data_IF_954223242775
#
_entry.id   IF_954223242775
#
_cell.length_a   1.000
_cell.length_b   1.000
_cell.length_c   1.000
_cell.angle_alpha   90.00
_cell.angle_beta   90.00
_cell.angle_gamma   90.00
#
_symmetry.space_group_name_H-M   'P 1'
#
loop_
_entity.id
_entity.type
_entity.pdbx_description
1 polymer ?
#
# COMPACT_ATOMS: atom_id res chain seq x y z
N UNK A 1 -5.27 7.68 -29.83
CA UNK A 1 -5.09 9.02 -29.41
C UNK A 1 -6.25 8.30 -27.92
N UNK A 2 -6.94 7.57 -27.68
CA UNK A 2 -7.48 6.44 -26.54
C UNK A 2 -6.37 5.92 -25.51
N UNK A 3 -5.33 6.50 -25.97
CA UNK A 3 -4.27 5.79 -24.90
C UNK A 3 -3.71 6.49 -23.74
N UNK A 4 -3.85 7.93 -24.75
CA UNK A 4 -3.44 9.14 -23.93
C UNK A 4 -4.58 9.62 -22.61
N UNK A 5 -5.88 9.02 -23.00
CA UNK A 5 -6.68 9.00 -22.15
C UNK A 5 -6.63 8.10 -20.58
N UNK A 6 -6.57 7.36 -21.02
CA UNK A 6 -6.13 5.89 -20.09
C UNK A 6 -5.21 6.07 -19.09
N UNK A 7 -3.77 6.86 -19.67
CA UNK A 7 -2.56 6.65 -18.91
C UNK A 7 -2.31 8.47 -18.04
N UNK A 8 -3.06 9.10 -18.77
CA UNK A 8 -2.98 10.64 -18.56
C UNK A 8 -3.98 10.07 -16.77
N UNK A 9 -5.17 9.39 -16.45
CA UNK A 9 -5.61 9.22 -15.41
C UNK A 9 -5.41 8.20 -14.26
N UNK A 10 -4.40 7.32 -15.17
CA UNK A 10 -3.21 6.54 -14.34
C UNK A 10 -2.31 7.31 -14.04
N UNK A 11 -1.68 8.39 -14.43
CA UNK A 11 -0.49 9.12 -13.84
C UNK A 11 -1.18 10.31 -12.26
N UNK A 12 -2.15 10.31 -13.05
CA UNK A 12 -3.02 11.24 -11.88
C UNK A 12 -3.22 10.67 -10.75
N UNK A 13 -3.83 9.28 -10.62
CA UNK A 13 -3.66 8.37 -9.90
C UNK A 13 -2.84 8.19 -8.59
N UNK A 14 -1.35 7.55 -9.81
CA UNK A 14 -0.11 7.98 -9.02
C UNK A 14 0.35 9.13 -8.18
N UNK A 15 0.01 10.25 -8.73
CA UNK A 15 0.06 11.42 -8.14
C UNK A 15 0.02 11.78 -6.48
N UNK A 16 -1.40 11.06 -6.43
CA UNK A 16 -2.20 11.33 -5.20
C UNK A 16 -2.18 9.95 -4.42
N UNK A 17 -1.72 8.88 -4.63
CA UNK A 17 -1.68 7.85 -4.05
C UNK A 17 -0.59 7.17 -3.65
N UNK A 18 0.63 7.59 -3.52
CA UNK A 18 2.05 7.14 -3.37
C UNK A 18 2.67 6.82 -2.61
N UNK A 19 1.88 7.10 -1.54
CA UNK A 19 1.73 6.13 -0.42
C UNK A 19 0.97 4.65 -0.40
N UNK A 20 -0.02 4.25 -1.23
CA UNK A 20 -0.44 2.87 -1.72
C UNK A 20 0.64 2.03 -2.72
N UNK A 21 1.78 2.76 -3.63
CA UNK A 21 2.37 2.20 -4.68
C UNK A 21 3.98 2.19 -4.17
N UNK A 22 4.31 3.40 -3.73
CA UNK A 22 5.31 3.51 -3.14
C UNK A 22 6.37 3.43 -1.62
N UNK A 23 7.31 2.38 -1.90
CA UNK A 23 7.94 1.56 -2.85
C UNK A 23 7.48 0.73 -3.81
N UNK A 24 7.77 1.24 -5.38
CA UNK A 24 7.23 0.20 -6.03
C UNK A 24 6.97 -1.80 -5.36
N UNK A 25 6.26 -2.15 -6.22
CA UNK A 25 6.09 -3.62 -5.59
C UNK A 25 7.23 -4.39 -6.60
N UNK A 26 8.00 -5.26 -6.20
CA UNK A 26 8.59 -5.92 -7.18
C UNK A 26 7.80 -6.26 -8.56
N UNK A 27 8.28 -5.86 -9.39
CA UNK A 27 7.67 -6.52 -10.93
C UNK A 27 7.32 -7.65 -11.39
N UNK A 28 8.36 -8.42 -10.31
CA UNK A 28 7.91 -10.28 -10.36
C UNK A 28 6.84 -10.73 -9.89
N UNK A 29 6.21 -9.92 -8.86
CA UNK A 29 5.18 -10.25 -8.16
C UNK A 29 4.00 -10.26 -9.54
N UNK A 30 4.09 -9.52 -9.98
CA UNK A 30 2.48 -9.32 -11.08
C UNK A 30 2.95 -9.56 -12.75
N UNK A 31 4.72 -9.58 -13.33
CA UNK A 31 5.03 -10.17 -14.15
C UNK A 31 5.30 -11.79 -14.23
N UNK A 32 4.07 -12.42 -14.86
CA UNK A 32 3.91 -13.78 -15.43
C UNK A 32 4.06 -14.02 -17.30
N UNK A 33 4.68 -14.75 -17.67
CA UNK A 33 4.72 -15.21 -18.76
C UNK A 33 5.60 -14.15 -20.03
N UNK A 34 5.08 -12.70 -20.31
CA UNK A 34 6.46 -12.01 -20.85
C UNK A 34 7.48 -10.97 -20.44
N UNK A 35 8.62 -11.64 -20.40
CA UNK A 35 9.62 -10.99 -19.43
C UNK A 35 9.95 -8.82 -19.91
N UNK A 36 9.28 -8.42 -19.93
CA UNK A 36 9.58 -7.09 -19.91
C UNK A 36 9.20 -6.55 -18.12
N UNK A 37 9.80 -5.79 -17.32
CA UNK A 37 9.46 -5.11 -16.06
C UNK A 37 8.36 -3.76 -16.96
N UNK A 38 7.64 -3.67 -15.74
CA UNK A 38 6.37 -2.28 -15.91
C UNK A 38 7.31 -1.19 -15.91
N UNK A 39 8.48 -0.87 -15.03
CA UNK A 39 9.04 0.32 -15.03
C UNK A 39 10.14 0.59 -15.76
N UNK A 40 10.79 -0.69 -16.37
CA UNK A 40 11.43 -0.88 -17.86
C UNK A 40 11.04 0.35 -19.17
N UNK A 41 9.28 -0.32 -19.24
CA UNK A 41 8.35 0.54 -20.21
C UNK A 41 7.81 1.55 -19.98
N UNK A 42 8.07 2.08 -18.46
CA UNK A 42 7.82 3.75 -18.05
C UNK A 42 8.74 4.37 -18.01
N UNK A 43 9.78 4.09 -18.22
CA UNK A 43 11.39 4.95 -18.48
C UNK A 43 11.54 5.04 -19.89
N UNK A 44 11.54 3.80 -20.94
CA UNK A 44 11.54 4.22 -21.95
C UNK A 44 10.28 5.38 -22.47
N UNK A 45 9.01 5.16 -22.54
CA UNK A 45 8.27 5.87 -22.47
C UNK A 45 8.37 7.91 -22.12
N UNK A 46 9.27 7.95 -20.79
CA UNK A 46 9.54 8.79 -20.33
C UNK A 46 10.66 9.87 -20.71
N UNK A 47 11.68 8.77 -21.40
CA UNK A 47 12.89 9.31 -22.12
C UNK A 47 12.40 9.80 -23.43
N UNK A 48 11.03 8.85 -23.95
CA UNK A 48 10.54 9.42 -25.18
C UNK A 48 9.47 10.75 -24.94
N UNK A 49 9.35 11.30 -24.15
CA UNK A 49 8.52 12.34 -23.66
C UNK A 49 9.15 13.66 -23.21
N UNK A 50 10.50 13.15 -22.24
CA UNK A 50 11.63 14.16 -21.84
C UNK A 50 12.17 14.41 -23.84
N UNK A 51 12.09 13.99 -24.44
CA UNK A 51 12.50 14.66 -25.72
C UNK A 51 11.77 15.46 -26.77
N UNK A 52 10.32 15.00 -26.63
CA UNK A 52 9.20 15.84 -27.31
C UNK A 52 9.61 17.62 -26.60
N UNK A 53 10.12 18.58 -28.03
CA UNK A 53 9.91 19.63 -27.73
C UNK A 53 8.80 20.10 -27.18
N UNK A 54 8.80 21.39 -26.87
CA UNK A 54 7.94 22.29 -26.46
C UNK A 54 6.19 22.48 -27.97
N UNK A 55 5.14 22.12 -26.93
CA UNK A 55 3.76 22.24 -27.81
C UNK A 55 3.77 23.18 -28.79
N UNK A 56 4.01 22.94 -29.96
CA UNK A 56 3.01 23.57 -31.06
C UNK A 56 1.86 24.16 -30.87
N UNK A 57 0.95 24.31 -30.28
CA UNK A 57 0.24 24.83 -29.77
C UNK A 57 0.40 25.68 -28.20
N UNK A 58 -0.06 26.90 -28.31
CA UNK A 58 0.18 27.96 -27.22
C UNK A 58 -1.18 27.12 -26.21
N UNK A 59 -0.33 26.99 -24.93
CA UNK A 59 -0.91 26.70 -23.37
C UNK A 59 -0.80 27.35 -22.14
N UNK A 60 -2.06 27.54 -21.52
CA UNK A 60 -1.83 28.47 -20.45
C UNK A 60 -1.88 27.67 -18.70
N UNK A 61 -1.39 27.15 -18.07
CA UNK A 61 -2.37 26.56 -16.84
C UNK A 61 -2.28 27.93 -16.28
N UNK A 62 -3.39 27.69 -15.00
CA UNK A 62 -3.87 28.34 -13.81
C UNK A 62 -4.31 27.25 -12.79
N UNK A 63 -3.87 27.97 -11.48
CA UNK A 63 -4.09 26.91 -10.10
C UNK A 63 -5.59 27.22 -10.31
N UNK A 64 -6.56 26.58 -9.25
CA UNK A 64 -7.94 26.65 -9.25
C UNK A 64 -8.06 27.48 -8.05
N UNK A 65 -7.45 27.63 -6.89
CA UNK A 65 -7.40 28.54 -5.71
C UNK A 65 -7.29 30.12 -6.56
N UNK A 66 -7.00 30.80 -7.54
CA UNK A 66 -6.45 31.89 -7.70
C UNK A 66 -7.88 32.86 -8.31
N UNK A 67 -8.85 31.54 -8.17
CA UNK A 67 -10.24 32.42 -8.59
C UNK A 67 -10.89 33.05 -7.21
N UNK A 68 -10.43 33.68 -6.55
CA UNK A 68 -11.27 34.58 -5.31
C UNK A 68 -11.82 35.82 -5.96
N UNK A 69 -13.04 35.72 -6.01
CA UNK A 69 -13.61 37.13 -6.03
C UNK A 69 -13.81 37.44 -7.59
N UNK A 70 -15.13 37.10 -8.10
CA UNK A 70 -15.66 37.66 -9.94
C UNK A 70 -15.89 37.13 -10.61
N UNK A 71 -16.46 36.82 -11.29
CA UNK A 71 -17.02 36.28 -12.78
C UNK A 71 -16.20 37.58 -13.57
N UNK A 72 -15.77 37.27 -14.37
CA UNK A 72 -15.09 38.35 -15.52
C UNK A 72 -13.83 38.28 -15.44
N UNK A 73 -13.22 38.30 -16.50
CA UNK A 73 -11.86 38.54 -17.20
C UNK A 73 -10.46 37.08 -16.28
N UNK A 74 -11.05 35.94 -16.79
CA UNK A 74 -9.75 35.31 -17.91
C UNK A 74 -9.38 35.62 -19.15
N UNK A 75 -8.36 36.76 -18.93
CA UNK A 75 -7.44 37.07 -20.04
C UNK A 75 -8.68 36.89 -21.59
N UNK A 76 -9.16 38.35 -21.63
CA UNK A 76 -9.93 38.83 -22.71
C UNK A 76 -9.53 37.90 -24.38
N UNK A 77 -10.22 36.93 -24.54
CA UNK A 77 -9.82 35.49 -25.74
C UNK A 77 -8.90 33.88 -25.10
N UNK A 78 -9.32 34.10 -24.04
CA UNK A 78 -9.16 32.82 -23.56
C UNK A 78 -9.86 31.49 -23.40
N UNK A 79 -10.02 30.35 -23.75
CA UNK A 79 -10.90 29.39 -24.01
C UNK A 79 -10.38 28.36 -23.61
N UNK A 80 -11.36 27.76 -22.14
CA UNK A 80 -10.63 26.47 -20.93
C UNK A 80 -10.84 25.37 -21.97
N UNK A 81 -9.67 24.73 -21.77
CA UNK A 81 -9.51 23.40 -22.04
C UNK A 81 -10.60 22.25 -21.48
N UNK A 82 -11.53 21.59 -21.97
CA UNK A 82 -12.01 20.61 -21.01
C UNK A 82 -11.65 19.18 -21.95
N UNK A 83 -10.97 18.67 -20.86
CA UNK A 83 -10.31 17.21 -21.05
C UNK A 83 -11.93 16.30 -20.66
N UNK A 84 -12.01 15.18 -22.19
CA UNK A 84 -13.18 14.01 -21.96
C UNK A 84 -13.15 13.50 -21.01
N UNK A 85 -12.05 12.84 -20.86
CA UNK A 85 -11.48 11.81 -18.98
C UNK A 85 -11.99 13.07 -17.95
N UNK A 86 -11.47 14.19 -17.79
CA UNK A 86 -11.94 15.01 -16.64
C UNK A 86 -13.09 15.11 -16.05
N UNK A 87 -14.17 15.00 -17.48
CA UNK A 87 -15.63 15.25 -17.64
C UNK A 87 -16.36 14.26 -17.10
N UNK A 88 -15.74 13.19 -17.54
CA UNK A 88 -16.42 11.51 -17.24
C UNK A 88 -15.84 11.08 -15.84
N UNK A 89 -14.78 11.02 -15.63
CA UNK A 89 -13.99 10.79 -14.22
C UNK A 89 -14.65 12.05 -13.04
N UNK A 90 -15.88 12.53 -13.22
CA UNK A 90 -15.82 13.83 -12.30
C UNK A 90 -16.24 13.38 -11.14
N UNK A 91 -16.03 13.57 -9.95
CA UNK A 91 -16.68 12.86 -8.89
C UNK A 91 -16.36 11.61 -8.46
N UNK A 92 -15.12 11.04 -8.95
CA UNK A 92 -14.61 9.84 -8.91
C UNK A 92 -13.60 10.12 -7.99
N UNK A 93 -13.81 9.81 -6.82
CA UNK A 93 -12.96 10.45 -5.15
C UNK A 93 -11.46 9.77 -5.35
N UNK A 94 -11.18 8.86 -5.99
CA UNK A 94 -9.18 8.73 -6.27
C UNK A 94 -8.56 9.64 -7.28
N UNK A 95 -9.55 10.68 -7.82
CA UNK A 95 -8.61 11.30 -8.60
C UNK A 95 -9.17 12.74 -8.41
N UNK A 96 -10.03 13.15 -7.36
CA UNK A 96 -10.64 14.41 -7.14
C UNK A 96 -9.15 15.59 -6.87
N UNK A 97 -8.50 14.70 -6.31
CA UNK A 97 -7.05 15.93 -5.94
C UNK A 97 -6.56 16.33 -7.36
N UNK A 98 -6.54 15.29 -8.18
CA UNK A 98 -5.59 16.02 -9.68
C UNK A 98 -6.26 17.25 -10.43
N UNK A 99 -7.74 17.19 -10.18
CA UNK A 99 -8.37 18.35 -10.88
C UNK A 99 -8.23 19.91 -10.23
N UNK A 100 -6.79 20.24 -9.81
CA UNK A 100 -6.66 21.42 -9.18
C UNK A 100 -5.61 22.63 -10.68
N UNK A 101 -5.27 21.76 -11.76
CA UNK A 101 -4.80 22.69 -12.70
C UNK A 101 -5.62 22.54 -13.71
N UNK A 102 -5.62 23.76 -13.94
CA UNK A 102 -6.84 24.01 -15.62
C UNK A 102 -6.43 24.93 -16.52
N UNK A 103 -6.42 24.30 -17.51
CA UNK A 103 -5.94 24.41 -18.37
C UNK A 103 -6.27 25.40 -19.96
N UNK A 104 -5.85 26.44 -20.34
CA UNK A 104 -6.35 27.56 -21.60
C UNK A 104 -6.02 27.46 -22.70
N UNK A 105 -6.42 27.71 -23.63
CA UNK A 105 -5.46 27.67 -25.02
C UNK A 105 -6.08 29.23 -25.64
N UNK A 106 -5.99 29.84 -27.03
CA UNK A 106 -6.43 30.98 -27.53
C UNK A 106 -7.94 29.99 -28.36
N UNK A 107 -8.68 30.55 -28.58
CA UNK A 107 -10.18 30.54 -29.96
C UNK A 107 -9.50 30.07 -30.97
N UNK A 108 -8.16 30.47 -31.60
CA UNK A 108 -7.61 30.62 -32.62
C UNK A 108 -7.02 28.95 -32.98
N UNK A 109 -6.49 28.52 -32.01
CA UNK A 109 -6.00 27.44 -31.94
C UNK A 109 -7.13 25.98 -31.93
N UNK A 110 -6.38 24.61 -32.38
CA UNK A 110 -6.62 23.68 -32.65
C UNK A 110 -7.28 22.89 -31.52
N UNK A 111 -8.62 22.89 -30.57
CA UNK A 111 -8.75 22.58 -29.92
C UNK A 111 -8.42 20.97 -29.45
N UNK A 112 -8.67 20.42 -30.68
CA UNK A 112 -8.03 18.75 -30.45
C UNK A 112 -6.79 18.67 -30.34
N UNK A 113 -5.52 19.53 -30.49
CA UNK A 113 -4.37 19.53 -30.76
C UNK A 113 -4.17 19.78 -29.40
N UNK A 114 -4.79 21.25 -28.83
CA UNK A 114 -4.32 21.44 -27.65
C UNK A 114 -4.74 20.58 -26.52
N UNK A 115 -5.70 19.91 -26.53
CA UNK A 115 -6.08 18.62 -25.48
C UNK A 115 -4.78 17.57 -25.61
N UNK A 116 -4.42 17.41 -26.74
CA UNK A 116 -3.21 16.11 -26.54
C UNK A 116 -2.38 16.81 -26.01
N UNK A 117 -1.69 18.30 -26.42
CA UNK A 117 -0.38 18.46 -25.80
C UNK A 117 -1.39 18.57 -23.79
N UNK A 118 -1.54 19.02 -23.79
CA UNK A 118 -2.61 19.28 -22.28
C UNK A 118 -2.44 17.81 -21.58
N UNK A 119 -2.68 16.82 -22.61
CA UNK A 119 -2.38 15.28 -21.94
C UNK A 119 -0.71 14.90 -21.81
N UNK A 120 -0.17 15.11 -22.93
CA UNK A 120 0.98 14.87 -22.74
C UNK A 120 1.74 15.44 -21.87
N UNK A 121 1.93 17.07 -21.81
CA UNK A 121 2.56 17.62 -20.49
C UNK A 121 2.12 17.12 -18.97
N UNK A 122 0.66 16.61 -19.29
CA UNK A 122 0.24 15.89 -17.95
C UNK A 122 1.25 14.90 -17.24
N UNK A 123 0.80 13.86 -17.99
CA UNK A 123 1.98 12.80 -18.17
C UNK A 123 3.35 13.07 -18.27
N UNK A 124 3.82 13.71 -19.08
CA UNK A 124 5.19 14.00 -18.76
C UNK A 124 5.76 14.76 -17.38
N UNK A 125 4.67 15.59 -16.84
CA UNK A 125 5.29 15.98 -15.50
C UNK A 125 5.13 15.11 -14.27
N UNK A 126 4.17 13.71 -14.66
CA UNK A 126 3.85 12.86 -13.89
C UNK A 126 5.16 12.27 -13.90
N UNK A 127 5.47 11.51 -15.25
CA UNK A 127 7.03 10.49 -15.26
C UNK A 127 8.42 10.75 -15.38
N UNK A 128 8.41 12.43 -15.78
CA UNK A 128 9.19 13.08 -15.63
C UNK A 128 10.12 13.71 -14.72
N UNK A 129 8.82 14.33 -14.05
CA UNK A 129 8.88 15.18 -13.28
C UNK A 129 8.93 14.19 -11.23
N UNK A 130 7.64 14.45 -11.18
CA UNK A 130 7.28 13.49 -10.08
C UNK A 130 7.49 11.80 -9.70
N UNK A 131 8.35 11.17 -10.31
CA UNK A 131 8.76 9.59 -10.16
C UNK A 131 10.05 9.95 -10.13
N UNK A 132 10.63 11.23 -10.86
CA UNK A 132 12.27 10.98 -10.74
C UNK A 132 12.29 11.46 -8.77
N UNK A 133 11.11 12.46 -8.50
CA UNK A 133 11.23 13.34 -7.18
C UNK A 133 10.74 12.89 -5.72
N UNK A 134 9.94 11.47 -6.42
CA UNK A 134 9.49 11.06 -5.38
C UNK A 134 10.31 10.00 -4.69
N UNK A 135 10.17 9.68 -2.91
CA UNK A 135 11.49 9.23 -2.11
C UNK A 135 10.50 7.66 -1.50
N UNK A 136 11.23 6.41 -2.06
CA UNK A 136 12.45 6.48 -2.95
C UNK A 136 12.01 6.43 -4.13
N UNK A 137 13.27 6.68 -5.24
CA UNK A 137 12.97 7.59 -6.48
C UNK A 137 12.64 6.21 -6.84
N UNK A 138 11.61 6.21 -7.96
CA UNK A 138 11.36 5.16 -8.96
C UNK A 138 12.32 5.22 -10.57
N UNK A 139 12.36 6.29 -10.87
CA UNK A 139 13.30 6.73 -12.37
C UNK A 139 14.45 7.73 -11.49
N UNK A 140 15.48 7.89 -12.24
CA UNK A 140 16.81 8.08 -12.35
C UNK A 140 17.32 8.52 -13.97
N UNK A 141 17.56 9.89 -13.81
CA UNK A 141 17.89 10.79 -15.43
C UNK A 141 19.50 9.59 -15.45
N UNK A 142 19.59 8.99 -16.22
CA UNK A 142 21.17 8.07 -16.35
C UNK A 142 21.70 9.30 -18.04
N UNK A 143 22.75 10.19 -17.73
CA UNK A 143 23.71 10.92 -18.51
C UNK A 143 24.33 9.48 -19.81
N UNK A 144 24.21 9.38 -21.24
CA UNK A 144 24.82 8.36 -22.02
C UNK A 144 25.37 9.31 -23.32
N UNK A 145 26.10 8.73 -23.90
CA UNK A 145 27.05 9.08 -25.04
C UNK A 145 26.10 9.63 -25.81
N UNK A 146 24.89 8.66 -26.02
CA UNK A 146 23.90 9.39 -26.88
C UNK A 146 22.69 10.08 -26.60
N UNK A 147 22.97 9.95 -25.70
CA UNK A 147 21.72 11.48 -24.84
C UNK A 147 21.33 10.87 -23.33
N UNK A 148 20.46 11.99 -22.25
CA UNK A 148 20.03 11.57 -21.49
C UNK A 148 18.58 10.50 -21.49
N UNK A 149 18.87 9.66 -20.90
CA UNK A 149 17.88 8.62 -20.76
C UNK A 149 17.32 8.53 -19.72
N UNK A 150 15.73 8.09 -19.18
CA UNK A 150 15.46 7.59 -17.90
C UNK A 150 14.90 6.21 -17.61
N UNK A 151 15.63 5.82 -16.74
CA UNK A 151 15.98 4.37 -16.31
C UNK A 151 15.34 3.96 -15.10
N UNK A 152 14.59 3.00 -14.86
CA UNK A 152 14.28 2.45 -13.42
C UNK A 152 15.10 2.15 -12.32
N UNK A 153 15.03 2.32 -11.24
CA UNK A 153 15.64 1.81 -10.19
C UNK A 153 14.81 1.07 -9.41
N UNK A 154 13.89 0.63 -9.40
CA UNK A 154 13.09 -0.32 -8.28
C UNK A 154 14.03 -1.66 -8.15
N UNK A 155 13.57 -2.11 -7.20
CA UNK A 155 14.32 -2.86 -6.82
C UNK A 155 13.16 -4.46 -7.14
N UNK A 156 13.83 -4.96 -7.99
CA UNK A 156 13.06 -6.23 -8.81
C UNK A 156 13.97 -7.47 -7.89
N UNK A 157 14.58 -7.32 -7.22
CA UNK A 157 14.75 -8.81 -6.87
C UNK A 157 14.17 -9.89 -6.10
N UNK A 158 14.18 -10.64 -6.48
CA UNK A 158 13.53 -11.88 -5.83
C UNK A 158 13.63 -12.14 -4.00
N UNK A 159 12.33 -12.13 -3.39
CA UNK A 159 12.77 -12.71 -1.80
C UNK A 159 13.28 -13.66 -1.77
N UNK A 160 14.36 -13.47 -0.85
CA UNK A 160 15.15 -14.76 -0.50
C UNK A 160 14.47 -15.74 0.19
N UNK A 161 14.63 -16.95 -0.50
CA UNK A 161 13.79 -17.97 0.17
C UNK A 161 13.14 -18.12 1.31
N UNK A 162 11.82 -18.96 1.73
CA UNK A 162 11.13 -18.55 3.02
C UNK A 162 11.89 -19.32 4.28
N UNK A 163 13.43 -19.29 4.67
CA UNK A 163 14.03 -19.61 5.43
C UNK A 163 14.52 -18.12 5.95
N UNK A 164 13.84 -17.01 5.80
CA UNK A 164 14.41 -16.02 7.11
C UNK A 164 12.73 -14.57 7.36
N UNK A 165 11.70 -15.01 7.09
CA UNK A 165 10.76 -14.32 6.92
C UNK A 165 10.73 -13.83 8.69
N UNK A 166 11.29 -13.09 9.13
CA UNK A 166 10.95 -12.61 10.23
C UNK A 166 9.75 -11.68 9.13
N UNK A 167 8.92 -10.77 10.18
CA UNK A 167 8.01 -9.90 10.11
C UNK A 167 9.01 -8.92 10.35
N UNK A 168 9.70 -8.22 9.03
CA UNK A 168 10.18 -6.36 9.21
C UNK A 168 8.52 -5.54 9.70
N UNK A 169 8.36 -5.69 11.32
CA UNK A 169 7.79 -4.34 11.06
C UNK A 169 8.49 -3.08 11.35
N UNK A 170 8.13 -2.25 10.36
CA UNK A 170 8.27 -1.17 10.57
C UNK A 170 7.63 -0.25 11.80
N UNK A 171 8.46 0.30 12.33
CA UNK A 171 7.60 1.05 13.95
C UNK A 171 8.37 2.33 13.78
N UNK A 172 7.46 3.21 13.09
CA UNK A 172 7.83 4.34 12.84
C UNK A 172 6.16 4.94 13.73
N UNK A 173 7.23 5.90 15.46
CA UNK A 173 5.79 5.76 16.18
C UNK A 173 5.90 5.96 17.51
N UNK A 174 7.12 6.40 18.25
CA UNK A 174 6.86 6.52 19.53
C UNK A 174 5.75 5.92 20.57
N UNK A 175 5.79 4.49 21.15
CA UNK A 175 5.09 4.47 22.35
C UNK A 175 6.12 3.58 22.98
N UNK A 176 6.59 3.95 24.42
CA UNK A 176 7.34 3.04 25.14
C UNK A 176 6.71 2.79 25.87
N UNK A 177 6.29 1.12 25.42
CA UNK A 177 6.13 -0.24 26.40
C UNK A 177 6.52 -0.58 26.72
N UNK A 178 7.08 -0.64 28.20
CA UNK A 178 7.98 -1.24 29.15
C UNK A 178 7.24 -2.47 29.18
N UNK A 179 7.72 -3.54 28.98
CA UNK A 179 7.12 -4.98 29.13
C UNK A 179 8.28 -5.73 30.45
N UNK A 180 7.67 -5.38 31.75
CA UNK A 180 7.87 -6.14 32.58
C UNK A 180 7.48 -7.35 32.62
N UNK A 181 8.62 -8.00 32.26
CA UNK A 181 8.63 -9.39 32.12
C UNK A 181 8.57 -9.88 34.15
N UNK A 182 7.55 -9.58 34.90
CA UNK A 182 7.29 -10.35 36.08
C UNK A 182 7.82 -11.79 35.91
N UNK A 183 8.99 -11.81 36.89
CA UNK A 183 9.59 -13.58 36.43
C UNK A 183 8.86 -13.97 37.81
N UNK A 184 8.18 -15.17 37.50
CA UNK A 184 7.82 -15.72 38.71
C UNK A 184 8.93 -16.17 39.47
N UNK A 185 8.69 -15.74 40.95
CA UNK A 185 9.39 -15.74 42.09
C UNK A 185 7.71 -16.50 42.80
N UNK A 186 7.69 -17.91 42.95
CA UNK A 186 7.25 -18.73 44.03
C UNK A 186 8.50 -19.27 45.30
N UNK A 187 7.36 -18.95 46.09
CA UNK A 187 8.16 -19.84 47.47
C UNK A 187 8.66 -18.30 48.97
N UNK A 188 7.80 -19.04 49.92
CA UNK A 188 8.20 -18.49 51.55
C UNK A 188 8.39 -16.93 51.67
N UNK A 189 8.12 -16.60 52.59
CA UNK A 189 7.91 -16.70 54.05
C UNK A 189 6.76 -17.13 54.74
N UNK A 190 6.73 -17.92 55.90
CA UNK A 190 5.47 -18.40 56.90
C UNK A 190 6.04 -17.36 57.58
N UNK A 191 4.87 -16.89 58.64
CA UNK A 191 4.87 -16.18 59.55
C UNK A 191 3.89 -16.71 60.70
N UNK A 192 4.32 -16.84 61.82
CA UNK A 192 4.36 -17.75 63.70
C UNK A 192 2.93 -17.83 63.60
N UNK A 193 2.29 -18.70 64.12
CA UNK A 193 1.48 -19.21 64.89
C UNK A 193 1.57 -18.51 66.28
N UNK A 194 0.58 -17.76 66.35
CA UNK A 194 0.31 -17.53 68.22
C UNK A 194 -1.24 -18.20 68.44
N UNK A 195 -1.28 -19.04 69.22
CA UNK A 195 -2.66 -19.56 69.23
C UNK A 195 -2.93 -18.74 70.42
N UNK A 196 -4.48 -18.11 70.76
CA UNK A 196 -4.95 -18.02 71.41
C UNK A 196 -6.82 -18.06 71.48
N UNK A 197 -7.60 -19.08 72.19
CA UNK A 197 -8.70 -19.81 72.46
C UNK A 197 -9.49 -18.50 71.83
N UNK A 198 -10.50 -18.88 70.78
CA UNK A 198 -11.60 -18.28 70.73
C UNK A 198 -12.17 -19.07 69.56
N UNK A 199 -13.17 -19.92 69.17
CA UNK A 199 -13.40 -21.10 68.52
C UNK A 199 -14.50 -20.54 67.37
N UNK A 200 -14.93 -19.21 67.57
CA UNK A 200 -15.83 -18.81 67.09
C UNK A 200 -14.96 -17.59 65.74
N UNK A 201 -13.97 -17.06 66.24
CA UNK A 201 -13.00 -16.15 65.80
C UNK A 201 -12.09 -17.09 64.87
N UNK A 202 -11.83 -18.20 64.73
CA UNK A 202 -11.06 -18.54 64.42
C UNK A 202 -11.85 -18.80 62.66
N UNK A 203 -13.06 -19.48 62.86
CA UNK A 203 -13.83 -19.82 61.74
C UNK A 203 -14.30 -18.54 60.77
N UNK A 204 -14.36 -17.44 61.54
CA UNK A 204 -14.57 -16.22 60.66
C UNK A 204 -13.42 -15.92 60.69
N UNK A 205 -12.08 -15.49 61.03
CA UNK A 205 -11.12 -15.34 60.45
C UNK A 205 -10.29 -16.62 59.37
N UNK A 206 -10.57 -17.70 59.35
CA UNK A 206 -10.34 -18.71 58.13
C UNK A 206 -11.15 -18.11 56.38
N UNK A 207 -12.64 -18.16 57.03
CA UNK A 207 -12.87 -17.55 56.15
C UNK A 207 -12.84 -15.91 55.38
N UNK A 208 -12.40 -14.90 56.56
CA UNK A 208 -11.65 -13.53 55.67
C UNK A 208 -11.24 -14.33 54.88
N UNK A 209 -9.72 -15.19 55.66
CA UNK A 209 -8.82 -15.44 54.49
C UNK A 209 -9.16 -16.24 53.43
N UNK A 210 -9.98 -17.10 53.19
CA UNK A 210 -10.36 -17.28 51.88
C UNK A 210 -10.98 -16.64 51.02
N UNK A 211 -11.80 -16.00 51.15
CA UNK A 211 -12.45 -14.87 50.63
C UNK A 211 -11.68 -13.63 50.12
N UNK A 212 -10.77 -13.41 50.87
CA UNK A 212 -9.60 -12.33 50.44
C UNK A 212 -8.82 -13.22 49.20
N UNK A 213 -8.23 -14.25 49.69
CA UNK A 213 -7.63 -15.34 48.72
C UNK A 213 -8.49 -15.05 46.99
N UNK A 214 -9.80 -15.73 46.90
CA UNK A 214 -10.84 -15.05 46.31
C UNK A 214 -11.05 -14.18 45.60
N UNK A 215 -11.14 -12.42 46.31
CA UNK A 215 -11.24 -11.30 45.50
C UNK A 215 -10.14 -11.14 44.88
N UNK A 216 -8.63 -11.29 45.43
CA UNK A 216 -7.22 -11.15 44.74
C UNK A 216 -7.03 -12.16 43.85
N UNK A 217 -7.87 -13.51 43.24
CA UNK A 217 -7.95 -14.19 42.40
C UNK A 217 -9.10 -13.55 41.05
N UNK A 218 -10.20 -13.05 41.46
CA UNK A 218 -11.22 -12.70 41.11
C UNK A 218 -10.82 -11.04 40.46
N UNK A 219 -10.12 -10.29 40.63
CA UNK A 219 -9.90 -9.06 40.58
C UNK A 219 -8.41 -9.17 39.31
N UNK A 220 -7.61 -10.25 39.72
CA UNK A 220 -6.68 -10.62 39.04
C UNK A 220 -7.21 -11.49 37.36
N UNK A 221 -8.38 -12.06 37.26
CA UNK A 221 -8.65 -12.58 36.45
C UNK A 221 -9.76 -11.36 35.11
N UNK A 222 -10.53 -10.39 35.93
CA UNK A 222 -11.09 -9.35 35.84
C UNK A 222 -9.83 -8.59 34.84
N UNK A 223 -8.80 -8.40 35.62
CA UNK A 223 -7.92 -7.53 34.76
C UNK A 223 -7.23 -7.97 33.94
N UNK A 224 -7.16 -9.09 33.52
CA UNK A 224 -6.98 -10.04 32.30
C UNK A 224 -8.22 -10.08 31.40
N UNK A 225 -8.65 -9.88 31.49
CA UNK A 225 -9.99 -10.13 30.76
C UNK A 225 -10.30 -8.92 29.98
N UNK A 226 -10.27 -7.54 31.36
CA UNK A 226 -10.26 -6.12 30.45
C UNK A 226 -8.84 -5.93 29.51
N UNK A 227 -8.12 -6.78 30.06
CA UNK A 227 -6.68 -6.55 28.92
C UNK A 227 -6.60 -7.33 27.80
N UNK A 228 -7.45 -8.40 27.36
CA UNK A 228 -7.95 -8.78 26.68
C UNK A 228 -8.78 -8.22 25.68
N UNK A 229 -9.71 -7.75 26.18
CA UNK A 229 -10.93 -6.69 25.73
C UNK A 229 -10.14 -5.50 25.35
N UNK A 230 -9.20 -4.78 25.92
CA UNK A 230 -8.48 -3.88 25.18
C UNK A 230 -7.72 -4.03 23.98
N UNK A 231 -7.18 -5.19 23.66
CA UNK A 231 -6.38 -5.58 22.49
C UNK A 231 -7.35 -5.89 21.68
N UNK A 232 -8.76 -6.39 21.77
CA UNK A 232 -9.38 -6.40 20.72
C UNK A 232 -10.29 -5.20 20.41
N UNK A 233 -10.54 -4.89 21.55
CA UNK A 233 -11.07 -2.99 21.08
C UNK A 233 -10.07 -1.97 20.22
N UNK A 234 -8.69 -2.20 20.08
CA UNK A 234 -8.45 -1.85 19.27
C UNK A 234 -8.73 -2.29 17.71
N UNK A 235 -9.24 -1.55 16.73
CA UNK A 235 -9.71 -1.73 15.74
C UNK A 235 -8.85 -2.46 14.55
N UNK A 236 -8.08 -3.77 14.96
CA UNK A 236 -7.01 -3.89 14.11
C UNK A 236 -7.87 -5.15 12.68
N UNK A 237 -8.45 -4.47 11.87
CA UNK A 237 -8.96 -4.93 10.68
C UNK A 237 -7.68 -6.05 10.05
N UNK A 238 -7.87 -6.94 10.36
CA UNK A 238 -6.40 -7.93 9.75
C UNK A 238 -7.23 -8.18 8.69
N UNK A 239 -6.51 -7.20 7.20
CA UNK A 239 -6.63 -7.61 6.19
C UNK A 239 -5.49 -8.89 5.31
N UNK A 240 -6.05 -9.77 5.06
CA UNK A 240 -5.96 -10.77 4.02
C UNK A 240 -5.86 -10.66 2.93
N UNK A 241 -4.40 -10.19 2.23
CA UNK A 241 -4.39 -10.31 0.78
C UNK A 241 -3.63 -11.73 0.09
N UNK A 242 -4.45 -12.32 -0.86
CA UNK A 242 -4.46 -13.73 -1.05
C UNK A 242 -3.81 -13.67 -2.01
N UNK A 243 -2.36 -14.20 -2.78
CA UNK A 243 -1.41 -14.05 -4.02
C UNK A 243 -1.28 -15.45 -3.82
N UNK A 244 -2.15 -16.60 -4.84
CA UNK A 244 -2.30 -17.96 -5.16
C UNK A 244 -1.11 -17.77 -6.22
N UNK A 245 0.48 -18.55 -5.49
CA UNK A 245 1.58 -18.55 -6.39
C UNK A 245 1.77 -20.00 -6.43
N UNK A 246 1.88 -20.85 -5.23
CA UNK A 246 1.69 -21.87 -4.82
C UNK A 246 0.57 -22.75 -4.84
N UNK A 247 0.69 -23.74 -5.66
CA UNK A 247 -0.84 -24.39 -5.36
C UNK A 247 -0.39 -25.89 -4.82
N UNK A 248 -1.23 -26.65 -3.78
CA UNK A 248 -1.37 -27.61 -3.40
C UNK A 248 -2.13 -28.60 -3.81
N UNK A 249 -2.34 -29.04 -4.57
CA UNK A 249 -3.20 -29.96 -5.16
C UNK A 249 -3.87 -31.26 -4.40
N UNK A 250 -4.74 -31.36 -3.92
CA UNK A 250 -5.22 -32.51 -2.93
C UNK A 250 -4.86 -33.80 -3.86
N UNK A 251 -5.34 -35.04 -3.29
CA UNK A 251 -5.38 -36.36 -3.81
C UNK A 251 -6.72 -36.48 -4.90
N UNK A 252 -7.58 -36.08 -4.65
CA UNK A 252 -8.49 -35.89 -5.88
C UNK A 252 -8.92 -34.56 -7.02
N UNK A 253 -8.12 -33.82 -6.78
CA UNK A 253 -7.35 -33.29 -8.19
C UNK A 253 -7.15 -33.67 -9.52
N UNK A 254 -6.24 -34.71 -8.50
CA UNK A 254 -5.18 -36.03 -9.93
C UNK A 254 -6.14 -36.82 -10.26
N UNK A 255 -7.16 -37.46 -9.53
CA UNK A 255 -8.29 -38.45 -9.85
C UNK A 255 -9.51 -37.78 -11.13
N UNK A 256 -9.85 -36.66 -10.37
CA UNK A 256 -10.90 -35.71 -11.24
C UNK A 256 -11.00 -34.81 -12.49
N UNK A 257 -9.52 -34.19 -11.89
CA UNK A 257 -9.04 -33.02 -12.62
C UNK A 257 -7.96 -32.91 -13.02
N UNK A 258 -7.26 -33.86 -13.55
CA UNK A 258 -5.30 -34.01 -13.57
C UNK A 258 -5.10 -33.31 -15.12
N UNK A 259 -6.24 -32.77 -16.29
CA UNK A 259 -6.60 -32.07 -17.21
C UNK A 259 -6.37 -30.76 -16.73
N UNK A 260 -6.55 -30.61 -15.91
CA UNK A 260 -6.59 -28.97 -15.31
C UNK A 260 -5.40 -28.94 -14.43
N UNK A 261 -4.72 -29.90 -13.70
CA UNK A 261 -3.12 -29.78 -12.93
C UNK A 261 -2.33 -29.82 -13.97
N UNK A 262 -2.78 -30.25 -15.27
CA UNK A 262 -1.55 -30.03 -16.23
C UNK A 262 -1.51 -28.76 -16.98
N UNK A 263 -2.67 -28.14 -17.14
CA UNK A 263 -2.94 -26.77 -17.46
C UNK A 263 -2.48 -25.85 -16.43
N UNK A 264 -2.59 -26.23 -15.02
CA UNK A 264 -1.56 -25.19 -13.97
C UNK A 264 -0.77 -25.03 -14.03
N UNK A 265 0.16 -26.60 -14.45
CA UNK A 265 2.06 -26.70 -14.47
C UNK A 265 2.21 -26.25 -15.61
N UNK A 266 1.85 -26.52 -16.52
CA UNK A 266 2.01 -25.30 -17.62
C UNK A 266 2.10 -24.02 -17.73
N UNK A 267 1.52 -23.40 -17.01
CA UNK A 267 1.36 -22.02 -16.85
C UNK A 267 2.45 -21.27 -16.36
N UNK A 268 3.20 -20.27 -16.73
CA UNK A 268 4.28 -19.78 -16.29
C UNK A 268 4.18 -19.24 -14.85
N UNK A 269 3.25 -19.43 -14.00
CA UNK A 269 2.02 -18.68 -13.70
C UNK A 269 1.91 -18.99 -12.02
N UNK A 270 2.29 -20.12 -11.83
CA UNK A 270 1.44 -21.02 -10.72
C UNK A 270 2.99 -22.22 -10.14
N UNK A 271 3.06 -22.68 -9.35
CA UNK A 271 3.62 -23.07 -8.40
C UNK A 271 3.22 -24.72 -8.03
N UNK A 272 2.63 -25.84 -9.15
CA UNK A 272 2.31 -26.73 -8.35
C UNK A 272 3.16 -27.99 -7.75
N UNK A 273 2.79 -27.42 -6.18
CA UNK A 273 3.29 -28.26 -5.13
C UNK A 273 2.66 -29.88 -4.93
N UNK A 274 3.54 -31.05 -4.92
CA UNK A 274 2.82 -32.24 -4.64
C UNK A 274 3.41 -32.55 -3.46
N UNK A 275 2.04 -32.74 -2.57
CA UNK A 275 2.83 -33.44 -0.84
C UNK A 275 2.99 -34.96 -0.89
N UNK A 276 4.70 -35.00 -0.86
CA UNK A 276 4.64 -36.48 -0.29
C UNK A 276 4.27 -37.07 0.86
N UNK A 277 3.49 -37.84 0.76
CA UNK A 277 2.90 -38.56 1.92
C UNK A 277 3.91 -40.19 1.72
N UNK A 278 4.54 -39.60 2.97
CA UNK A 278 5.84 -40.81 2.90
C UNK A 278 6.05 -40.79 4.72
N UNK A 279 5.80 -42.18 5.40
CA UNK A 279 5.34 -42.67 6.24
C UNK A 279 6.96 -42.28 7.35
N UNK A 280 7.49 -41.45 8.50
CA UNK A 280 8.18 -41.73 9.52
C UNK A 280 8.08 -42.83 10.29
#
# INVERSE_FOLDING_TARGET
MSCLVGLGAWCDWLLYHSAVWNPPTPAHEYCRASGGDTWESVGELATILQGLGPPDVPLTEMASSSSSGGGVDAGVGLVLLRLTEDTFLRGYEPLLPAHSVITYTPPTAHTGRACDWARVERIRTCVCQFLCGVEPAVLLLKKTEQGDVLVPVVDNSPPDSPSSARPRLSVSGSSDVEVESESESEMSEVEEEVECEMEEDSRLASTVRLLSRRKKALEKKHRQQRKLQSLLEGNVTLEMEVRPRYLVPDTNCFIEHLDVVQALVAAPSYTVMVPLVGEY
#
